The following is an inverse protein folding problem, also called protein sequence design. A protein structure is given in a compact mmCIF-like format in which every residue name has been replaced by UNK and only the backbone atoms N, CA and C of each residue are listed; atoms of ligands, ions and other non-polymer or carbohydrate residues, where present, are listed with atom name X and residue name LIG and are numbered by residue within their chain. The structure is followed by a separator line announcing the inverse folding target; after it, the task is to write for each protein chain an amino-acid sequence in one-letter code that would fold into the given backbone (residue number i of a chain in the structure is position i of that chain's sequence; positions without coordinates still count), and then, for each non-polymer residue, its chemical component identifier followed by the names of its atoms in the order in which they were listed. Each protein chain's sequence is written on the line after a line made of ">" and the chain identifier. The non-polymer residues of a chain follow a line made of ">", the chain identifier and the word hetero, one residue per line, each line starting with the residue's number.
data_IF_937512029792
#
_entry.id   IF_937512029792
#
_cell.length_a   1.000
_cell.length_b   1.000
_cell.length_c   1.000
_cell.angle_alpha   90.00
_cell.angle_beta   90.00
_cell.angle_gamma   90.00
#
_symmetry.space_group_name_H-M   'P 1'
#
loop_
_entity.id
_entity.type
_entity.pdbx_description
1 polymer ?
#
# COMPACT_ATOMS: atom_id res chain seq x y z
N UNK A 1 -7.98 -15.63 -7.69
CA UNK A 1 -7.52 -15.40 -6.51
C UNK A 1 -6.70 -14.44 -6.30
N UNK A 2 -7.19 -13.90 -4.75
CA UNK A 2 -5.82 -12.74 -4.45
C UNK A 2 -4.90 -12.24 -5.16
N UNK A 3 -4.04 -13.01 -5.57
CA UNK A 3 -2.56 -12.82 -5.98
C UNK A 3 -3.50 -12.67 -7.91
N UNK A 4 -3.75 -13.64 -8.31
CA UNK A 4 -4.11 -13.36 -9.61
C UNK A 4 -5.15 -12.09 -9.95
N UNK A 5 -5.89 -11.12 -9.23
CA UNK A 5 -6.46 -9.82 -8.91
C UNK A 5 -5.03 -8.64 -9.08
N UNK A 6 -4.61 -8.94 -8.10
CA UNK A 6 -2.94 -7.95 -8.01
C UNK A 6 -2.20 -7.68 -8.99
N UNK A 7 -1.96 -9.18 -9.59
CA UNK A 7 -1.42 -9.35 -10.87
C UNK A 7 -2.11 -9.15 -12.01
N UNK A 8 -3.49 -8.75 -11.96
CA UNK A 8 -3.97 -8.03 -13.10
C UNK A 8 -4.60 -6.98 -13.56
N UNK A 9 -4.21 -6.15 -12.35
CA UNK A 9 -4.33 -4.36 -11.78
C UNK A 9 -5.69 -4.08 -11.20
N UNK A 10 -6.47 -5.38 -10.99
CA UNK A 10 -7.68 -5.44 -10.60
C UNK A 10 -8.14 -4.95 -9.23
N UNK A 11 -8.97 -4.13 -8.61
CA UNK A 11 -8.70 -3.61 -7.39
C UNK A 11 -9.51 -4.76 -6.62
N UNK A 12 -8.63 -5.82 -5.67
CA UNK A 12 -9.57 -6.05 -4.90
C UNK A 12 -10.23 -5.25 -4.10
N UNK A 13 -11.55 -5.84 -3.33
CA UNK A 13 -12.46 -5.35 -2.77
C UNK A 13 -11.45 -5.30 -1.62
N UNK A 14 -11.24 -4.21 -0.80
CA UNK A 14 -11.08 -3.91 0.77
C UNK A 14 -9.51 -3.34 0.29
N UNK A 15 -8.84 -3.52 -0.60
CA UNK A 15 -7.50 -2.79 -0.82
C UNK A 15 -7.31 -1.50 -1.66
N UNK A 16 -7.69 -0.34 -1.27
CA UNK A 16 -7.47 1.22 -2.32
C UNK A 16 -6.08 1.31 -1.98
N UNK A 17 -5.51 1.01 -3.43
CA UNK A 17 -4.28 1.69 -4.05
C UNK A 17 -3.85 3.29 -3.24
N UNK A 18 -2.50 3.49 -3.88
CA UNK A 18 -2.76 4.64 -3.43
C UNK A 18 -3.26 5.66 -3.93
N UNK A 19 -3.86 5.83 -5.42
CA UNK A 19 -4.80 6.54 -5.79
C UNK A 19 -6.37 6.61 -4.88
N UNK A 20 -6.98 5.66 -4.98
CA UNK A 20 -8.13 5.08 -3.69
C UNK A 20 -8.10 5.98 -2.19
N UNK A 21 -6.44 5.66 -1.91
CA UNK A 21 -6.21 6.68 -0.45
C UNK A 21 -6.66 8.24 -0.95
N UNK A 22 -5.95 8.45 -1.80
CA UNK A 22 -6.05 9.93 -1.92
C UNK A 22 -7.12 10.71 -1.82
N UNK A 23 -8.37 10.05 -3.33
CA UNK A 23 -9.81 10.16 -3.73
C UNK A 23 -10.43 9.73 -2.12
N UNK A 24 -10.30 9.36 -1.22
CA UNK A 24 -11.06 9.40 0.29
C UNK A 24 -10.26 10.45 1.23
N UNK A 25 -9.32 10.79 1.00
CA UNK A 25 -8.32 11.76 1.46
C UNK A 25 -9.17 12.99 1.29
N UNK A 26 -9.23 13.15 0.02
CA UNK A 26 -9.72 14.49 -0.74
C UNK A 26 -11.23 14.52 -0.07
N UNK A 27 -11.73 14.08 0.04
CA UNK A 27 -13.59 13.81 -0.08
C UNK A 27 -13.64 14.20 1.93
N UNK A 28 -12.34 13.08 2.45
CA UNK A 28 -12.85 13.65 4.09
C UNK A 28 -12.08 14.40 4.75
N UNK A 29 -11.23 15.68 3.51
CA UNK A 29 -10.90 17.06 3.77
C UNK A 29 -12.18 17.72 3.60
N UNK A 30 -13.18 17.61 3.30
CA UNK A 30 -14.17 18.18 2.62
C UNK A 30 -15.20 18.32 4.03
N UNK A 31 -15.29 17.38 5.05
CA UNK A 31 -16.19 17.05 6.01
C UNK A 31 -14.99 17.43 7.53
N UNK A 32 -14.25 18.96 7.32
CA UNK A 32 -13.29 19.80 8.47
C UNK A 32 -12.26 18.68 8.85
N UNK A 33 -11.41 19.93 10.03
CA UNK A 33 -10.28 19.51 10.60
C UNK A 33 -10.94 18.45 11.59
N UNK A 34 -11.68 17.52 12.32
CA UNK A 34 -12.28 16.55 13.02
C UNK A 34 -11.82 15.60 12.34
N UNK A 35 -13.02 15.63 11.14
CA UNK A 35 -13.12 14.42 10.25
C UNK A 35 -11.65 14.01 9.64
N UNK A 36 -10.52 14.80 9.25
CA UNK A 36 -9.54 14.76 8.31
C UNK A 36 -8.85 13.76 10.03
N UNK A 37 -8.15 14.38 11.11
CA UNK A 37 -7.80 13.99 11.75
C UNK A 37 -8.41 12.63 12.41
N UNK A 38 -9.24 12.06 12.65
CA UNK A 38 -10.34 11.00 12.64
C UNK A 38 -9.37 9.85 11.36
N UNK A 39 -9.60 10.00 10.33
CA UNK A 39 -9.34 9.58 9.21
C UNK A 39 -7.91 9.31 9.42
N UNK A 40 -6.96 10.43 9.32
CA UNK A 40 -5.25 10.02 9.26
C UNK A 40 -5.29 9.14 10.75
N UNK A 41 -6.02 9.17 11.86
CA UNK A 41 -5.99 8.20 13.16
C UNK A 41 -6.09 7.04 12.65
N UNK A 42 -7.33 6.71 11.83
CA UNK A 42 -7.29 5.19 11.21
C UNK A 42 -6.26 4.44 10.62
N UNK A 43 -6.10 5.59 9.77
CA UNK A 43 -4.75 5.05 8.84
C UNK A 43 -3.29 5.18 9.78
N UNK A 44 -3.27 5.70 10.29
CA UNK A 44 -1.97 5.18 11.29
C UNK A 44 -1.76 3.90 11.70
N UNK A 45 -3.02 4.04 12.50
CA UNK A 45 -3.03 2.57 12.86
C UNK A 45 -2.89 1.52 11.90
N UNK A 46 -3.51 1.68 10.85
CA UNK A 46 -3.11 0.68 10.23
C UNK A 46 -1.93 0.83 9.39
N UNK A 47 -1.29 1.42 9.31
CA UNK A 47 0.26 1.41 9.19
C UNK A 47 1.10 0.93 10.32
N UNK A 48 0.53 1.27 11.49
CA UNK A 48 1.28 0.67 12.95
C UNK A 48 1.20 -0.75 12.84
N UNK A 49 0.09 -1.15 12.50
CA UNK A 49 -0.49 -2.80 12.44
C UNK A 49 0.63 -3.54 11.03
N UNK A 50 0.60 -3.12 10.64
CA UNK A 50 1.56 -3.30 8.87
C UNK A 50 2.62 -3.24 9.69
N UNK A 51 3.42 -2.28 9.80
CA UNK A 51 4.83 -2.30 10.19
C UNK A 51 5.28 -3.22 11.19
N UNK A 52 4.21 -3.80 11.97
CA UNK A 52 4.48 -4.82 12.74
C UNK A 52 5.13 -6.31 12.22
N UNK A 53 4.29 -6.74 11.32
CA UNK A 53 4.26 -7.80 10.37
C UNK A 53 5.55 -8.00 9.92
N UNK A 54 6.31 -8.87 10.24
CA UNK A 54 7.62 -9.76 10.01
C UNK A 54 7.85 -9.74 8.25
N UNK A 55 7.83 -8.91 7.80
CA UNK A 55 8.38 -8.45 6.22
C UNK A 55 9.27 -8.03 6.40
N UNK A 56 10.27 -8.10 5.26
CA UNK A 56 11.64 -7.34 4.66
C UNK A 56 11.55 -6.20 4.36
N UNK A 57 12.14 -4.94 4.50
CA UNK A 57 12.15 -3.44 4.28
C UNK A 57 10.65 -2.97 5.24
N UNK A 58 10.01 -3.81 6.08
CA UNK A 58 9.20 -3.16 7.51
C UNK A 58 9.82 -3.19 8.60
N UNK A 59 9.45 -2.52 9.38
CA UNK A 59 9.82 -2.20 10.92
C UNK A 59 10.07 -3.72 11.93
N UNK A 60 9.26 -4.53 11.49
CA UNK A 60 8.49 -5.92 11.83
C UNK A 60 9.65 -6.93 11.43
N UNK A 61 10.27 -6.60 10.13
CA UNK A 61 11.34 -7.50 9.65
C UNK A 61 12.56 -7.72 10.43
N UNK A 62 13.05 -6.56 11.06
CA UNK A 62 13.54 -5.88 11.52
C UNK A 62 13.47 -6.60 13.00
N UNK A 63 12.54 -6.13 13.71
CA UNK A 63 11.78 -6.80 14.89
C UNK A 63 11.86 -8.31 14.92
N UNK A 64 11.73 -8.90 13.61
CA UNK A 64 11.85 -10.52 13.99
C UNK A 64 13.56 -10.80 13.65
N UNK A 65 14.40 -10.44 13.04
CA UNK A 65 15.30 -10.46 12.96
C UNK A 65 15.99 -10.47 14.10
N UNK A 66 16.11 -9.75 15.18
CA UNK A 66 16.48 -9.38 16.44
C UNK A 66 15.68 -10.61 17.64
N UNK A 67 14.46 -10.84 17.26
CA UNK A 67 13.79 -11.60 18.53
C UNK A 67 14.65 -13.44 17.50
N UNK A 68 15.20 -13.64 16.08
CA UNK A 68 15.92 -14.67 16.12
C UNK A 68 17.23 -14.76 16.83
N UNK A 69 17.70 -13.09 16.70
CA UNK A 69 19.01 -13.55 17.14
C UNK A 69 19.06 -13.90 18.96
N UNK A 70 17.78 -13.19 19.76
CA UNK A 70 17.07 -13.07 21.13
C UNK A 70 17.58 -14.82 21.22
N UNK A 71 16.56 -15.57 20.55
CA UNK A 71 15.85 -16.86 20.37
C UNK A 71 17.82 -17.98 20.36
N UNK A 72 18.34 -17.45 19.46
CA UNK A 72 19.31 -18.15 18.96
C UNK A 72 20.75 -18.25 19.17
N UNK A 73 21.03 -16.80 20.47
CA UNK A 73 21.80 -15.98 20.84
C UNK A 73 23.50 -15.77 19.84
N UNK A 74 22.91 -15.80 18.50
CA UNK A 74 23.54 -15.79 17.37
C UNK A 74 22.93 -14.79 16.70
N UNK A 75 24.50 -13.75 16.18
CA UNK A 75 24.28 -12.61 15.21
C UNK A 75 24.00 -13.13 13.81
N UNK A 76 22.38 -12.17 13.78
CA UNK A 76 22.39 -12.46 11.85
C UNK A 76 23.44 -11.70 11.33
N UNK A 77 23.88 -12.38 10.07
CA UNK A 77 24.92 -11.40 9.47
C UNK A 77 24.46 -10.25 9.05
N UNK A 78 24.84 -9.20 8.80
CA UNK A 78 24.67 -7.99 8.32
C UNK A 78 24.59 -7.66 7.21
N UNK A 79 25.48 -8.59 6.18
CA UNK A 79 25.03 -8.79 4.82
C UNK A 79 23.93 -10.04 4.59
N UNK A 80 23.68 -10.80 5.00
CA UNK A 80 22.42 -11.46 5.00
C UNK A 80 21.21 -10.58 5.24
N UNK A 81 20.64 -9.73 6.09
CA UNK A 81 19.88 -8.52 6.81
C UNK A 81 19.81 -8.05 5.78
N UNK A 82 20.99 -7.01 4.92
CA UNK A 82 20.81 -6.31 3.85
C UNK A 82 20.71 -6.74 3.19
N UNK A 83 20.59 -8.17 2.15
CA UNK A 83 20.29 -8.40 0.98
C UNK A 83 18.81 -8.69 0.99
N UNK A 84 18.41 -9.25 2.16
CA UNK A 84 17.00 -9.78 2.55
C UNK A 84 16.04 -8.44 2.75
N UNK A 85 16.51 -7.44 3.34
CA UNK A 85 15.70 -6.09 3.42
C UNK A 85 15.77 -4.80 2.27
N UNK A 86 16.91 -5.39 1.59
CA UNK A 86 17.15 -4.38 -0.25
C UNK A 86 15.47 -5.89 -1.57
N UNK A 87 15.91 -6.50 -1.00
CA UNK A 87 14.92 -7.81 -1.86
C UNK A 87 13.80 -7.58 -1.76
N UNK A 88 13.67 -7.47 -0.02
CA UNK A 88 11.93 -6.95 0.52
C UNK A 88 11.68 -5.56 -0.42
N UNK A 89 12.61 -4.71 -0.01
CA UNK A 89 11.89 -3.46 -0.28
C UNK A 89 11.68 -3.39 -1.77
N UNK A 90 12.68 -4.07 -2.47
CA UNK A 90 12.68 -3.79 -4.10
C UNK A 90 11.38 -4.34 -4.90
N UNK A 91 10.73 -5.75 -4.01
CA UNK A 91 9.38 -5.99 -4.03
C UNK A 91 8.38 -4.83 -3.84
N UNK A 92 8.49 -4.81 -2.46
CA UNK A 92 7.08 -3.36 -1.92
C UNK A 92 7.21 -2.70 -3.07
N UNK A 93 8.31 -1.75 -3.78
CA UNK A 93 8.08 -0.78 -4.83
C UNK A 93 7.96 -1.39 -5.82
N UNK A 94 7.96 -2.66 -6.35
CA UNK A 94 7.54 -3.05 -7.95
C UNK A 94 6.00 -3.55 -7.90
N UNK A 95 5.67 -3.50 -6.29
CA UNK A 95 3.90 -4.29 -5.95
C UNK A 95 3.43 -2.77 -6.05
N UNK A 96 3.77 -1.90 -5.23
CA UNK A 96 3.62 0.04 -5.49
C UNK A 96 3.18 0.36 -6.90
N UNK A 97 4.33 -0.13 -7.49
CA UNK A 97 3.93 0.39 -9.04
C UNK A 97 2.89 0.30 -9.73
N UNK A 98 2.59 -1.28 -9.66
CA UNK A 98 2.12 -2.57 -10.46
C UNK A 98 0.54 -2.29 -9.60
N UNK A 99 0.53 -1.68 -8.72
CA UNK A 99 -1.27 -1.43 -8.19
C UNK A 99 -1.33 -0.07 -8.51
N UNK A 100 -0.17 0.75 -8.05
CA UNK A 100 -0.85 2.70 -8.73
C UNK A 100 -0.74 2.16 -10.27
N UNK A 101 -0.29 1.68 -11.29
CA UNK A 101 -0.57 1.56 -12.94
C UNK A 101 -1.83 0.95 -13.06
N UNK A 102 -2.34 0.22 -12.41
CA UNK A 102 -3.62 -1.07 -12.35
C UNK A 102 -4.31 0.49 -12.43
N UNK A 103 -4.54 0.97 -11.13
CA UNK A 103 -5.36 2.11 -10.49
C UNK A 103 -5.45 3.42 -11.50
N UNK A 104 -4.15 3.93 -12.04
CA UNK A 104 -4.48 4.90 -13.34
C UNK A 104 -5.17 4.47 -14.57
N UNK A 105 -4.94 3.09 -14.74
CA UNK A 105 -5.32 2.78 -16.53
C UNK A 105 -6.97 2.39 -16.06
N UNK A 106 -7.28 2.33 -14.63
CA UNK A 106 -9.17 2.15 -14.37
C UNK A 106 -9.74 3.11 -14.14
N UNK A 107 -9.29 4.18 -13.58
CA UNK A 107 -9.41 5.72 -14.04
C UNK A 107 -9.54 6.14 -15.27
N UNK A 108 -8.95 5.90 -16.30
CA UNK A 108 -8.57 6.01 -17.70
C UNK A 108 -9.72 5.73 -18.51
N UNK A 109 -9.93 4.38 -17.85
CA UNK A 109 -10.68 4.03 -18.69
C UNK A 109 -12.40 3.51 -18.51
N UNK A 110 -12.77 3.89 -17.06
CA UNK A 110 -14.02 3.80 -16.61
C UNK A 110 -14.86 5.36 -16.28
N UNK A 111 -14.78 6.12 -17.13
CA UNK A 111 -15.84 7.22 -17.38
C UNK A 111 -15.48 8.65 -17.32
N UNK A 112 -14.02 9.07 -17.51
CA UNK A 112 -13.99 10.21 -17.49
C UNK A 112 -13.94 10.93 -19.28
N UNK A 113 -14.22 9.96 -20.01
CA UNK A 113 -14.20 9.91 -21.43
C UNK A 113 -16.05 10.00 -22.24
N UNK A 114 -16.33 8.70 -21.46
CA UNK A 114 -18.16 8.30 -21.84
C UNK A 114 -18.50 9.58 -21.31
N UNK A 115 -18.54 10.12 -19.79
CA UNK A 115 -18.75 10.72 -19.13
C UNK A 115 -18.52 12.40 -19.99
N UNK A 116 -17.77 12.70 -20.34
CA UNK A 116 -17.05 14.18 -21.02
C UNK A 116 -17.80 13.67 -22.66
N UNK A 117 -17.75 12.78 -22.87
CA UNK A 117 -18.65 12.81 -24.70
C UNK A 117 -20.02 12.97 -24.02
N UNK A 118 -20.76 12.53 -23.39
CA UNK A 118 -22.02 12.28 -23.14
C UNK A 118 -22.38 13.70 -22.90
N UNK A 119 -21.86 15.00 -21.93
CA UNK A 119 -22.06 16.07 -21.06
C UNK A 119 -21.91 17.37 -22.60
N UNK A 120 -20.97 16.60 -23.92
CA UNK A 120 -20.96 17.57 -25.24
C UNK A 120 -22.27 17.20 -26.57
N UNK A 121 -22.23 16.23 -26.00
CA UNK A 121 -23.69 15.73 -26.99
C UNK A 121 -24.72 15.91 -26.21
N UNK A 122 -25.08 16.67 -24.94
CA UNK A 122 -26.49 16.90 -24.64
C UNK A 122 -26.66 18.43 -24.58
#
# INVERSE_FOLDING_TARGET
>A
GLATGIFRGEAVSGVSGPIGIYAVTTEASKGGFLTLLNFVGILSVNLAILNIIPFPALDGGRLLFIGIEAATRKKVSTRVEAIINNIGFLLLITLLLVITIGDVRRLITTGSIEGFINSLTK
#
